data_IF_217404310987
#
_entry.id   IF_217404310987
#
_cell.length_a   1.000
_cell.length_b   1.000
_cell.length_c   1.000
_cell.angle_alpha   90.00
_cell.angle_beta   90.00
_cell.angle_gamma   90.00
#
_symmetry.space_group_name_H-M   'P 1'
#
loop_
_entity.id
_entity.type
_entity.pdbx_description
1 polymer ?
#
# COMPACT_ATOMS: atom_id res chain seq x y z
N UNK A 1 -8.08 10.11 0.01
CA UNK A 1 -7.32 8.96 1.29
C UNK A 1 -8.31 9.56 1.82
N UNK A 2 -8.61 8.32 3.28
CA UNK A 2 -9.21 8.59 4.24
C UNK A 2 -10.73 9.08 3.55
N UNK A 3 -11.58 8.07 3.26
CA UNK A 3 -12.90 7.81 2.91
C UNK A 3 -13.25 6.85 2.72
N UNK A 4 -14.37 6.54 2.82
CA UNK A 4 -14.99 5.29 2.15
C UNK A 4 -16.22 5.69 1.03
N UNK A 5 -16.62 5.23 0.27
CA UNK A 5 -18.16 5.14 -0.17
C UNK A 5 -18.49 4.44 0.62
N UNK A 6 -19.94 4.63 0.21
CA UNK A 6 -21.31 3.64 1.26
C UNK A 6 -21.14 2.19 0.04
N UNK A 7 -20.95 2.23 -1.02
CA UNK A 7 -20.69 0.97 -1.55
C UNK A 7 -19.25 -0.01 -1.21
N UNK A 8 -18.51 0.80 -1.34
CA UNK A 8 -17.43 0.21 -0.72
C UNK A 8 -16.88 -0.33 0.43
N UNK A 9 -17.50 0.57 1.07
CA UNK A 9 -17.70 0.09 2.92
C UNK A 9 -18.76 -1.30 2.93
N UNK A 10 -19.52 -1.18 2.31
CA UNK A 10 -20.56 -2.41 2.54
C UNK A 10 -20.39 -3.41 1.76
N UNK A 11 -19.87 -3.61 0.31
CA UNK A 11 -19.73 -4.21 -0.40
C UNK A 11 -18.06 -5.06 -0.31
N UNK A 12 -17.28 -4.32 0.60
CA UNK A 12 -15.91 -4.53 0.61
C UNK A 12 -16.13 -5.77 2.28
N UNK A 13 -17.11 -5.39 3.19
CA UNK A 13 -17.42 -5.86 4.80
C UNK A 13 -18.34 -7.24 4.44
N UNK A 14 -18.96 -7.17 3.05
CA UNK A 14 -19.87 -8.38 2.88
C UNK A 14 -18.91 -9.51 1.92
N UNK A 15 -17.83 -9.20 1.11
CA UNK A 15 -17.08 -9.99 0.49
C UNK A 15 -15.89 -10.21 1.17
N UNK A 16 -15.52 -9.83 2.56
CA UNK A 16 -14.84 -10.55 3.35
C UNK A 16 -16.09 -11.20 4.89
N UNK A 17 -17.08 -11.37 4.48
CA UNK A 17 -18.01 -11.87 5.42
C UNK A 17 -17.83 -11.76 7.09
N UNK A 18 -18.11 -10.26 6.97
CA UNK A 18 -17.82 -9.60 8.20
C UNK A 18 -18.96 -8.63 8.42
N UNK A 19 -19.85 -8.87 9.47
CA UNK A 19 -21.29 -7.96 9.74
C UNK A 19 -20.15 -7.08 11.09
N UNK A 20 -19.35 -7.55 11.66
CA UNK A 20 -19.24 -6.92 13.30
C UNK A 20 -18.08 -6.57 13.51
N UNK A 21 -17.83 -5.78 14.54
CA UNK A 21 -16.23 -5.29 14.49
C UNK A 21 -15.39 -6.42 14.85
N UNK A 22 -15.82 -6.71 15.62
CA UNK A 22 -15.20 -8.44 16.07
C UNK A 22 -15.16 -9.29 14.78
N UNK A 23 -15.79 -9.39 13.99
CA UNK A 23 -15.40 -10.66 13.16
C UNK A 23 -14.53 -9.80 12.09
N UNK A 24 -14.58 -8.16 12.00
CA UNK A 24 -13.38 -7.49 11.29
C UNK A 24 -11.88 -7.85 12.16
N UNK A 25 -11.80 -7.98 13.37
CA UNK A 25 -10.61 -7.75 13.78
C UNK A 25 -9.76 -9.49 13.78
N UNK A 26 -11.22 -10.43 14.40
CA UNK A 26 -10.65 -11.93 13.58
C UNK A 26 -10.27 -12.17 12.47
N UNK A 27 -10.11 -11.28 11.54
CA UNK A 27 -9.83 -11.46 9.96
C UNK A 27 -8.44 -10.89 9.45
N UNK A 28 -8.51 -10.10 10.43
CA UNK A 28 -7.13 -8.80 9.93
C UNK A 28 -5.46 -9.89 9.90
N UNK A 29 -5.29 -10.66 11.02
CA UNK A 29 -4.32 -11.84 10.79
C UNK A 29 -4.24 -12.69 9.55
N UNK A 30 -5.33 -13.01 9.08
CA UNK A 30 -5.21 -13.67 7.96
C UNK A 30 -5.11 -12.67 7.10
N UNK A 31 -5.77 -11.16 6.72
CA UNK A 31 -5.53 -10.78 5.69
C UNK A 31 -3.82 -10.48 5.52
N UNK A 32 -3.36 -10.16 7.06
CA UNK A 32 -2.13 -9.74 6.58
C UNK A 32 -1.38 -11.53 6.21
N UNK A 33 -1.74 -11.83 6.33
CA UNK A 33 -1.04 -13.80 6.18
C UNK A 33 -0.80 -13.52 4.49
N UNK A 34 -1.77 -13.11 3.88
CA UNK A 34 -2.13 -12.83 2.49
C UNK A 34 -1.15 -11.86 1.58
N UNK A 35 -0.54 -11.14 2.81
CA UNK A 35 0.81 -9.72 2.01
C UNK A 35 2.21 -11.23 1.72
N UNK A 36 1.84 -12.19 2.17
CA UNK A 36 3.51 -13.16 2.16
C UNK A 36 3.41 -13.68 0.50
N UNK A 37 1.96 -13.81 0.28
CA UNK A 37 1.89 -14.02 -1.09
C UNK A 37 2.18 -12.87 -2.03
N UNK A 38 3.18 -13.49 -3.14
CA UNK A 38 3.97 -12.37 -4.24
C UNK A 38 3.41 -11.71 -4.97
N UNK A 39 1.92 -12.70 -5.75
CA UNK A 39 1.26 -12.17 -6.47
C UNK A 39 0.23 -11.01 -5.66
N UNK A 40 -0.04 -11.75 -4.63
CA UNK A 40 -1.42 -10.55 -3.84
C UNK A 40 -0.55 -9.22 -3.23
N UNK A 41 0.87 -9.79 -3.00
CA UNK A 41 1.13 -8.14 -2.27
C UNK A 41 1.78 -7.16 -3.65
N UNK A 42 1.81 -7.79 -4.68
CA UNK A 42 1.92 -7.35 -6.02
C UNK A 42 1.23 -6.47 -6.31
N UNK A 43 -0.14 -6.80 -5.91
CA UNK A 43 -1.29 -6.12 -6.69
C UNK A 43 -1.69 -5.24 -5.49
N UNK A 44 -2.06 -5.49 -4.50
CA UNK A 44 -1.75 -4.28 -2.91
C UNK A 44 -1.22 -2.96 -3.47
N UNK A 45 -0.04 -3.58 -3.59
CA UNK A 45 1.26 -2.52 -4.08
C UNK A 45 1.08 -1.70 -5.01
N UNK A 46 0.46 -2.33 -6.20
CA UNK A 46 0.25 -1.58 -6.91
C UNK A 46 -1.17 -0.39 -6.69
N UNK A 47 -2.53 -1.11 -6.14
CA UNK A 47 -3.38 -0.49 -5.83
C UNK A 47 -2.95 0.50 -5.11
N UNK A 48 -2.17 0.46 -3.48
CA UNK A 48 -1.75 1.46 -2.83
C UNK A 48 -1.24 2.82 -3.72
N UNK A 49 -0.36 2.59 -4.72
CA UNK A 49 -0.20 3.94 -5.23
C UNK A 49 -1.31 4.70 -5.83
N UNK A 50 -1.96 3.89 -6.64
CA UNK A 50 -3.15 4.31 -7.20
C UNK A 50 -4.39 5.27 -6.58
N UNK A 51 -4.42 4.62 -4.84
CA UNK A 51 -5.10 5.17 -3.81
C UNK A 51 -4.62 6.23 -3.36
N UNK A 52 -3.01 6.46 -2.87
CA UNK A 52 -2.46 7.29 -2.62
C UNK A 52 -2.11 8.40 -3.15
N UNK A 53 -2.61 8.04 -4.75
CA UNK A 53 -2.07 9.56 -5.36
C UNK A 53 -3.60 10.35 -5.54
N UNK A 54 -3.52 12.00 -5.68
CA UNK A 54 -4.03 12.63 -5.82
C UNK A 54 -4.97 12.38 -7.20
N UNK A 55 -6.72 12.70 -7.52
CA UNK A 55 -6.38 12.84 -8.62
C UNK A 55 -6.15 13.86 -9.95
N UNK A 56 -5.76 12.95 -10.64
CA UNK A 56 -5.21 14.07 -11.98
C UNK A 56 -3.63 13.96 -11.41
N UNK A 57 -3.09 13.55 -10.58
CA UNK A 57 -1.33 13.70 -10.92
C UNK A 57 -1.14 12.40 -11.47
N UNK A 58 -0.07 12.60 -11.95
CA UNK A 58 0.91 11.31 -12.12
C UNK A 58 1.59 10.68 -11.07
N UNK A 59 1.97 11.46 -10.16
CA UNK A 59 3.52 11.44 -9.43
C UNK A 59 2.95 11.62 -7.89
N UNK A 60 3.04 10.79 -6.82
CA UNK A 60 3.23 10.74 -5.73
C UNK A 60 4.06 11.74 -4.72
N UNK A 61 3.53 12.94 -3.77
CA UNK A 61 4.31 13.52 -2.75
C UNK A 61 5.31 12.35 -2.06
N UNK A 62 6.33 12.71 -1.86
CA UNK A 62 7.87 12.53 -1.50
C UNK A 62 7.22 11.77 0.25
N UNK A 63 6.75 12.78 0.74
CA UNK A 63 6.46 12.05 2.02
C UNK A 63 5.20 10.87 2.18
N UNK A 64 4.49 11.02 1.16
CA UNK A 64 3.08 10.34 1.15
C UNK A 64 3.83 8.55 0.64
N UNK A 65 4.82 8.77 -0.29
CA UNK A 65 5.33 7.57 -1.20
C UNK A 65 6.25 6.69 0.01
N UNK A 66 7.08 7.43 1.03
CA UNK A 66 7.88 7.24 1.93
C UNK A 66 7.16 5.99 2.97
N UNK A 67 6.13 6.98 3.43
CA UNK A 67 5.25 6.63 4.63
C UNK A 67 4.41 5.57 3.90
N UNK A 68 3.77 4.67 2.60
CA UNK A 68 3.09 3.65 2.30
C UNK A 68 4.24 2.68 1.80
N UNK A 69 5.51 3.05 1.41
CA UNK A 69 6.89 1.93 1.57
C UNK A 69 6.90 1.31 2.85
N UNK A 70 7.57 2.26 3.90
CA UNK A 70 7.26 1.87 5.17
C UNK A 70 6.10 0.89 5.79
N UNK A 71 4.43 1.28 5.50
CA UNK A 71 3.61 0.61 5.76
C UNK A 71 3.79 -1.17 5.25
N UNK A 72 3.85 -0.43 3.55
CA UNK A 72 4.13 -2.14 3.07
C UNK A 72 5.03 -3.48 3.30
N UNK A 73 6.07 -2.82 3.23
CA UNK A 73 7.41 -3.01 3.83
C UNK A 73 7.41 -3.65 5.24
N UNK A 74 6.46 -3.33 6.18
CA UNK A 74 6.26 -3.98 8.02
C UNK A 74 5.94 -5.13 7.67
N UNK A 75 5.21 -5.80 6.83
CA UNK A 75 4.32 -7.02 6.96
C UNK A 75 5.63 -7.86 6.08
N UNK A 76 6.10 -7.27 4.72
CA UNK A 76 7.35 -8.04 4.37
C UNK A 76 8.38 -6.98 4.14
N UNK A 77 9.61 -8.23 4.90
CA UNK A 77 11.30 -6.93 5.09
C UNK A 77 11.59 -7.19 3.62
N UNK A 78 11.77 -5.98 3.41
CA UNK A 78 12.94 -5.59 2.33
C UNK A 78 14.09 -5.05 2.57
N UNK A 79 15.14 -5.53 2.90
CA UNK A 79 16.26 -5.09 4.00
C UNK A 79 16.30 -3.18 3.33
N UNK A 80 16.33 -3.14 2.27
CA UNK A 80 16.80 -2.15 1.01
C UNK A 80 15.85 -0.99 1.70
N UNK A 81 14.99 -1.07 2.39
CA UNK A 81 13.67 -0.12 2.44
C UNK A 81 14.30 1.00 3.25
N UNK A 82 14.89 0.98 4.23
CA UNK A 82 15.54 2.03 5.23
C UNK A 82 16.72 2.98 3.88
N UNK A 83 17.42 2.25 3.80
CA UNK A 83 18.52 3.00 2.60
C UNK A 83 17.77 3.89 1.46
N UNK A 84 16.84 2.94 0.86
CA UNK A 84 15.67 3.83 -0.39
C UNK A 84 15.40 4.95 0.30
N UNK A 85 14.39 4.66 1.74
CA UNK A 85 13.76 5.85 1.96
C UNK A 85 14.43 7.00 2.05
N UNK A 86 15.87 7.02 3.12
CA UNK A 86 17.01 7.95 3.22
C UNK A 86 17.28 8.34 1.57
N UNK A 87 17.84 7.32 0.54
CA UNK A 87 18.40 8.36 -0.28
C UNK A 87 17.49 8.99 -0.97
N UNK A 88 15.81 8.47 -1.04
CA UNK A 88 14.89 9.68 -1.35
C UNK A 88 14.58 10.86 -1.12
N UNK A 89 14.69 10.70 0.46
CA UNK A 89 14.55 12.08 0.54
C UNK A 89 16.05 13.07 0.76
N UNK A 90 17.47 12.67 0.93
CA UNK A 90 18.34 13.45 0.21
C UNK A 90 17.99 13.86 -1.32
N UNK A 91 17.65 13.17 -2.03
CA UNK A 91 17.73 13.92 -3.68
C UNK A 91 16.55 14.54 -4.05
N UNK A 92 15.40 14.70 -3.21
CA UNK A 92 13.85 15.40 -3.29
C UNK A 92 13.47 14.86 -4.21
N UNK A 93 13.59 13.94 -5.03
CA UNK A 93 13.11 13.21 -6.39
C UNK A 93 11.59 13.20 -6.54
N UNK A 94 11.13 13.61 -7.40
CA UNK A 94 9.45 13.51 -7.63
C UNK A 94 9.25 12.33 -7.78
N UNK A 95 8.86 11.38 -6.84
CA UNK A 95 8.30 10.35 -6.79
C UNK A 95 7.62 9.99 -8.30
N UNK A 96 7.98 9.56 -9.29
CA UNK A 96 7.07 8.96 -10.55
C UNK A 96 7.27 7.35 -10.34
N UNK A 97 6.51 7.23 -9.17
CA UNK A 97 6.29 5.49 -8.39
C UNK A 97 6.06 4.59 -9.87
N UNK A 98 6.00 4.77 -11.20
CA UNK A 98 5.80 3.81 -12.38
C UNK A 98 7.29 3.15 -12.61
N UNK A 99 8.33 4.10 -12.71
CA UNK A 99 9.95 3.94 -12.77
C UNK A 99 10.70 3.14 -11.98
N UNK A 100 9.76 3.38 -9.90
CA UNK A 100 10.35 2.66 -8.67
C UNK A 100 10.00 0.96 -8.75
N UNK A 101 8.50 1.29 -9.03
CA UNK A 101 7.56 -0.35 -9.10
C UNK A 101 8.56 -0.99 -10.10
N UNK A 102 8.94 -0.67 -11.33
CA UNK A 102 10.43 -1.31 -12.47
C UNK A 102 11.23 -2.06 -11.40
N UNK A 103 11.63 -0.87 -10.82
CA UNK A 103 13.35 -1.65 -10.01
C UNK A 103 12.95 -1.79 -8.41
N UNK A 104 11.87 -2.41 -8.14
CA UNK A 104 11.26 -2.72 -7.24
C UNK A 104 10.81 -4.10 -6.82
N UNK A 105 10.55 -4.30 -7.93
CA UNK A 105 9.59 -5.92 -8.83
C UNK A 105 10.36 -6.59 -9.53
N UNK A 106 11.45 -6.56 -9.65
CA UNK A 106 12.25 -7.20 -9.97
C UNK A 106 13.66 -7.62 -8.95
#
# INVERSE_FOLDING_TARGET
MCEFSKQEFIGGLQSLGVDSLEKLRERLPFMRSELKDEQKFREIYNFAFGWAKEKGQKSLALDTAIGMWQLLFAERHWPLVEHWCQFLQVEKVNCNFLYVVHYISM
#
